data_IF_628522293726
#
_entry.id   IF_628522293726
#
_cell.length_a   1.000
_cell.length_b   1.000
_cell.length_c   1.000
_cell.angle_alpha   90.00
_cell.angle_beta   90.00
_cell.angle_gamma   90.00
#
_symmetry.space_group_name_H-M   'P 1'
#
loop_
_entity.id
_entity.type
_entity.pdbx_description
1 polymer ?
#
# COMPACT_ATOMS: atom_id res chain seq x y z
N UNK A 1 -8.96 -16.02 4.16
CA UNK A 1 -8.55 -16.02 5.57
C UNK A 1 -6.95 -14.92 4.90
N UNK A 2 -7.45 -14.47 6.27
CA UNK A 2 -6.12 -12.66 6.34
C UNK A 2 -5.13 -14.19 7.16
N UNK A 3 -3.47 -14.39 6.74
CA UNK A 3 -2.67 -15.15 7.77
C UNK A 3 -2.77 -14.50 8.96
N UNK A 4 -2.40 -15.28 10.45
CA UNK A 4 -2.41 -14.93 11.25
C UNK A 4 -1.00 -14.73 11.38
N UNK A 5 0.21 -15.15 11.22
CA UNK A 5 1.46 -14.92 11.12
C UNK A 5 1.93 -13.32 10.50
N UNK A 6 0.97 -13.08 9.15
CA UNK A 6 0.99 -12.08 8.26
C UNK A 6 0.92 -10.62 9.60
N UNK A 7 -0.40 -10.87 10.05
CA UNK A 7 -0.67 -9.78 10.88
C UNK A 7 0.22 -9.60 12.14
N UNK A 8 0.67 -10.74 12.47
CA UNK A 8 1.70 -10.32 13.50
C UNK A 8 2.71 -9.67 12.93
N UNK A 9 3.49 -10.24 11.94
CA UNK A 9 4.34 -9.39 11.28
C UNK A 9 4.36 -8.16 11.05
N UNK A 10 3.18 -7.52 9.99
CA UNK A 10 2.70 -6.03 10.38
C UNK A 10 2.42 -5.17 11.83
N UNK A 11 2.07 -6.11 12.26
CA UNK A 11 1.97 -5.48 13.84
C UNK A 11 2.91 -4.55 14.34
N UNK A 12 4.21 -6.01 14.46
CA UNK A 12 5.45 -5.95 14.78
C UNK A 12 6.00 -4.84 13.71
N UNK A 13 6.10 -4.30 12.37
CA UNK A 13 6.26 -3.17 12.03
C UNK A 13 6.43 -2.11 12.35
N UNK A 14 4.45 -1.79 12.59
CA UNK A 14 3.93 -0.95 13.01
C UNK A 14 4.71 -0.18 14.30
N UNK A 15 4.68 -1.43 15.26
CA UNK A 15 4.84 -1.47 16.39
C UNK A 15 6.65 -0.27 16.72
N UNK A 16 7.23 -0.93 15.63
CA UNK A 16 8.60 -0.50 15.63
C UNK A 16 8.81 0.88 14.99
N UNK A 17 8.12 1.62 14.06
CA UNK A 17 7.56 2.90 13.51
C UNK A 17 7.91 2.96 12.25
N UNK A 18 7.40 3.20 11.01
CA UNK A 18 8.17 3.53 9.56
C UNK A 18 9.67 4.02 9.60
N UNK A 19 10.23 4.79 10.48
CA UNK A 19 11.33 5.17 10.58
C UNK A 19 12.75 3.77 10.85
N UNK A 20 12.04 2.89 10.94
CA UNK A 20 12.61 1.70 11.36
C UNK A 20 12.12 0.42 10.10
N UNK A 21 11.55 1.08 9.17
CA UNK A 21 10.99 -0.27 8.22
C UNK A 21 12.09 -0.52 7.27
N UNK A 22 11.95 -1.64 6.67
CA UNK A 22 12.73 -2.52 5.76
C UNK A 22 12.05 -2.51 4.37
N UNK A 23 12.65 -2.93 3.33
CA UNK A 23 11.82 -3.11 2.08
C UNK A 23 11.81 -4.20 1.91
N UNK A 24 11.00 -5.16 3.03
CA UNK A 24 10.72 -6.33 3.17
C UNK A 24 9.36 -6.41 3.37
N UNK A 25 8.93 -5.05 4.36
CA UNK A 25 7.36 -4.51 5.04
C UNK A 25 6.74 -3.92 3.61
N UNK A 26 7.20 -3.70 2.91
CA UNK A 26 6.07 -3.40 1.82
C UNK A 26 5.44 -4.11 1.55
N UNK A 27 6.44 -5.57 0.80
CA UNK A 27 5.61 -6.24 0.46
C UNK A 27 4.84 -6.97 1.27
N UNK A 28 5.20 -6.85 2.62
CA UNK A 28 4.18 -7.04 3.63
C UNK A 28 2.39 -6.74 3.40
N UNK A 29 2.65 -5.76 3.67
CA UNK A 29 1.46 -4.77 3.12
C UNK A 29 1.14 -4.90 2.20
N UNK A 30 1.40 -5.16 1.03
CA UNK A 30 0.57 -5.18 -0.38
C UNK A 30 0.30 -6.77 -0.39
N UNK A 31 1.00 -7.68 0.65
CA UNK A 31 0.30 -9.42 0.42
C UNK A 31 -0.94 -8.82 1.39
N UNK A 32 -0.81 -8.39 2.14
CA UNK A 32 -2.29 -8.10 3.51
C UNK A 32 -3.22 -7.45 2.58
N UNK A 33 -2.71 -6.13 2.01
CA UNK A 33 -4.12 -5.65 1.26
C UNK A 33 -4.47 -6.29 0.01
N UNK A 34 -3.65 -7.21 -0.21
CA UNK A 34 -4.34 -8.51 -1.49
C UNK A 34 -5.44 -9.65 -0.45
N UNK A 35 -4.64 -10.23 0.83
CA UNK A 35 -5.43 -11.10 1.46
C UNK A 35 -6.93 -10.66 2.04
N UNK A 36 -6.85 -9.13 2.85
CA UNK A 36 -8.19 -8.76 3.07
C UNK A 36 -9.08 -8.18 1.78
N UNK A 37 -8.30 -7.94 0.74
CA UNK A 37 -9.42 -7.29 -0.21
C UNK A 37 -10.46 -7.86 -0.64
N UNK A 38 -9.93 -10.01 -0.29
CA UNK A 38 -10.94 -10.64 -0.71
C UNK A 38 -12.12 -11.04 0.34
N UNK A 39 -11.60 -10.60 1.93
CA UNK A 39 -12.67 -10.77 2.59
C UNK A 39 -13.62 -9.15 3.21
N UNK A 40 -13.03 -8.02 3.41
CA UNK A 40 -13.45 -6.99 3.39
C UNK A 40 -14.91 -6.69 2.16
N UNK A 41 -15.90 -6.73 2.44
CA UNK A 41 -17.06 -6.34 1.20
C UNK A 41 -16.42 -5.20 0.65
N UNK A 42 -16.47 -4.00 1.37
CA UNK A 42 -15.87 -2.53 1.06
C UNK A 42 -14.97 -2.37 -0.14
N UNK A 43 -14.17 -3.07 0.31
CA UNK A 43 -12.72 -3.35 -0.73
C UNK A 43 -13.21 -4.14 -1.91
N UNK A 44 -14.09 -4.77 -1.79
CA UNK A 44 -13.98 -5.54 -3.10
C UNK A 44 -14.89 -4.90 -4.20
N UNK A 45 -16.14 -4.18 -3.47
CA UNK A 45 -16.75 -3.32 -4.53
C UNK A 45 -16.17 -2.08 -5.27
N UNK A 46 -14.95 -1.79 -4.16
CA UNK A 46 -14.08 -0.54 -4.52
C UNK A 46 -13.05 -1.27 -5.95
N UNK A 47 -12.34 -2.44 -5.70
CA UNK A 47 -11.53 -2.65 -6.21
C UNK A 47 -12.54 -3.20 -8.06
N UNK A 48 -13.35 -3.62 -8.07
CA UNK A 48 -14.44 -4.22 -9.13
C UNK A 48 -14.34 -3.32 -10.15
N UNK A 49 -14.44 -2.14 -9.90
CA UNK A 49 -14.70 -0.81 -10.59
C UNK A 49 -13.41 -0.23 -11.44
N UNK A 50 -12.17 -1.08 -10.40
CA UNK A 50 -10.98 -0.29 -10.85
C UNK A 50 -10.06 -1.06 -11.53
N UNK A 51 -9.09 -0.68 -13.08
CA UNK A 51 -8.20 -0.76 -13.36
C UNK A 51 -6.96 0.15 -13.58
N UNK A 52 -5.87 -0.24 -12.77
CA UNK A 52 -4.67 0.56 -11.97
C UNK A 52 -3.47 -0.41 -12.22
N UNK A 53 -2.62 0.50 -12.58
CA UNK A 53 -0.95 -0.17 -12.44
C UNK A 53 0.09 1.43 -11.85
N UNK A 54 0.01 0.89 -10.42
CA UNK A 54 1.11 1.63 -9.48
C UNK A 54 2.63 1.24 -9.39
N UNK A 55 3.31 2.25 -9.71
CA UNK A 55 4.47 1.89 -9.70
C UNK A 55 5.39 2.70 -8.38
N UNK A 56 5.50 1.95 -7.48
CA UNK A 56 6.41 2.90 -6.43
C UNK A 56 7.87 2.81 -6.38
N UNK A 57 8.08 3.67 -6.22
CA UNK A 57 9.56 4.06 -6.28
C UNK A 57 10.27 4.47 -5.04
N UNK A 58 11.16 3.84 -4.54
CA UNK A 58 11.71 4.19 -2.98
C UNK A 58 12.97 4.89 -3.29
N UNK A 59 13.76 5.83 -3.59
CA UNK A 59 14.80 6.50 -4.09
C UNK A 59 16.10 6.69 -2.77
N UNK A 60 15.53 6.13 -1.93
CA UNK A 60 16.81 6.36 -0.59
C UNK A 60 17.29 4.70 -0.74
N UNK A 61 16.51 3.69 -1.30
CA UNK A 61 17.22 2.41 -1.39
C UNK A 61 17.28 1.62 -3.01
N UNK A 62 17.52 2.35 -3.87
CA UNK A 62 17.20 2.36 -5.14
C UNK A 62 16.14 1.11 -5.41
N UNK A 63 15.33 0.93 -5.02
CA UNK A 63 14.37 -0.19 -5.21
C UNK A 63 12.53 0.46 -5.65
N UNK A 64 12.11 -0.56 -6.25
CA UNK A 64 10.61 -0.40 -7.31
C UNK A 64 9.83 -1.27 -6.72
N UNK A 65 8.98 -1.50 -6.59
CA UNK A 65 7.68 -2.47 -6.52
C UNK A 65 6.33 -1.72 -7.37
N UNK A 66 5.43 -3.00 -7.94
CA UNK A 66 4.18 -2.34 -8.20
C UNK A 66 3.19 -3.26 -7.38
N UNK A 67 2.20 -2.17 -7.89
CA UNK A 67 0.74 -2.78 -7.44
C UNK A 67 -0.26 -2.71 -8.17
N UNK A 68 -0.86 -3.55 -8.97
CA UNK A 68 -1.81 -4.13 -10.06
C UNK A 68 -3.50 -4.35 -9.28
N UNK A 69 -4.37 -3.45 -10.13
CA UNK A 69 -5.87 -3.90 -9.68
C UNK A 69 -6.76 -3.92 -12.01
N UNK A 70 -7.41 -5.21 -11.10
CA UNK A 70 -7.47 -5.52 -12.70
C UNK A 70 -8.82 -6.80 -12.19
N UNK A 71 -9.75 -5.95 -12.67
CA UNK A 71 -11.30 -7.00 -12.60
C UNK A 71 -11.52 -7.44 -11.09
N UNK A 72 -11.44 -6.62 -10.08
CA UNK A 72 -11.21 -6.61 -8.88
C UNK A 72 -10.28 -8.01 -8.27
N UNK A 73 -8.92 -8.12 -9.11
CA UNK A 73 -7.78 -8.61 -8.96
C UNK A 73 -7.06 -7.95 -8.20
N UNK A 74 -6.20 -7.63 -6.83
CA UNK A 74 -5.08 -7.17 -6.35
C UNK A 74 -3.66 -8.00 -6.81
N UNK A 75 -2.70 -7.19 -7.67
CA UNK A 75 -1.81 -8.16 -7.46
C UNK A 75 -0.43 -7.09 -7.50
N UNK A 76 0.74 -7.71 -7.19
CA UNK A 76 1.86 -6.95 -6.10
C UNK A 76 3.26 -7.83 -6.64
N UNK A 77 3.96 -7.05 -6.75
CA UNK A 77 5.69 -7.24 -6.92
C UNK A 77 6.59 -6.46 -6.89
N UNK A 78 8.26 -6.92 -6.72
CA UNK A 78 9.35 -5.96 -7.07
C UNK A 78 9.91 -5.99 -8.44
N UNK A 79 9.94 -4.62 -8.65
CA UNK A 79 10.83 -4.18 -9.76
C UNK A 79 9.60 -3.26 -10.45
N UNK A 80 9.77 -3.40 -12.09
CA UNK A 80 8.81 -2.58 -12.89
C UNK A 80 8.08 -3.05 -13.48
N UNK A 81 6.47 -2.29 -13.26
CA UNK A 81 5.52 -2.58 -14.09
C UNK A 81 4.84 -1.70 -15.56
N UNK A 82 4.52 -2.73 -16.55
CA UNK A 82 4.79 -1.94 -17.90
C UNK A 82 3.22 -0.81 -17.72
N UNK A 83 3.26 -0.10 -18.11
CA UNK A 83 2.31 1.30 -18.26
C UNK A 83 1.87 1.86 -17.06
N UNK A 84 2.34 2.13 -15.99
CA UNK A 84 1.46 2.52 -14.85
C UNK A 84 0.80 3.72 -14.95
N UNK A 85 -0.45 3.23 -14.49
CA UNK A 85 -1.40 4.43 -14.28
C UNK A 85 -0.77 5.71 -13.70
N UNK A 86 -0.12 5.65 -12.27
CA UNK A 86 0.90 6.66 -12.05
C UNK A 86 2.12 5.96 -11.21
N UNK A 87 2.95 6.77 -11.22
CA UNK A 87 4.48 6.66 -10.58
C UNK A 87 4.18 7.38 -9.26
N UNK A 88 4.60 6.73 -7.57
CA UNK A 88 4.97 7.18 -6.85
C UNK A 88 6.21 7.01 -6.15
N UNK A 89 6.95 7.94 -6.19
CA UNK A 89 8.47 8.11 -5.75
C UNK A 89 8.60 8.84 -4.00
N UNK A 90 8.83 7.84 -3.40
CA UNK A 90 9.27 8.61 -1.61
C UNK A 90 10.90 8.40 -1.40
N UNK A 91 10.81 7.95 -0.28
CA UNK A 91 11.41 7.59 1.12
C UNK A 91 11.01 6.17 1.00
N UNK A 92 12.08 5.56 1.84
CA UNK A 92 11.51 4.40 2.13
C UNK A 92 10.45 4.19 3.71
N UNK A 93 11.26 5.45 4.36
CA UNK A 93 10.37 5.91 5.98
C UNK A 93 9.34 6.52 5.28
N UNK A 94 8.96 7.41 4.44
CA UNK A 94 8.02 8.11 3.76
C UNK A 94 6.70 6.96 3.27
N UNK A 95 7.54 5.98 2.16
CA UNK A 95 6.56 5.19 1.69
C UNK A 95 5.92 3.86 2.78
N UNK A 96 6.58 3.53 3.40
CA UNK A 96 6.52 2.42 4.54
C UNK A 96 4.92 3.49 5.75
N UNK A 97 5.40 4.41 5.58
CA UNK A 97 4.19 5.17 6.62
C UNK A 97 3.15 5.66 6.39
N UNK A 98 3.20 5.44 4.60
CA UNK A 98 1.99 5.67 3.88
C UNK A 98 0.96 4.23 3.98
N UNK A 99 1.95 3.17 3.51
CA UNK A 99 1.05 1.72 3.92
C UNK A 99 0.64 1.36 4.82
N UNK A 100 1.33 1.83 6.21
CA UNK A 100 0.98 1.64 7.45
C UNK A 100 0.12 2.51 8.53
N UNK A 101 -0.35 3.68 7.94
CA UNK A 101 -0.96 4.63 7.97
C UNK A 101 -0.28 5.32 9.03
N UNK A 102 0.77 5.70 9.37
CA UNK A 102 1.53 6.42 9.98
C UNK A 102 1.83 8.25 9.48
N UNK A 103 2.01 8.07 7.87
CA UNK A 103 1.89 9.19 6.88
C UNK A 103 0.36 9.16 6.13
N UNK A 104 0.03 10.66 6.43
CA UNK A 104 -1.01 10.80 5.58
C UNK A 104 -0.53 11.42 3.96
N UNK A 105 -0.77 10.50 2.88
CA UNK A 105 -0.25 10.84 1.78
C UNK A 105 -0.78 11.93 1.01
N UNK A 106 -1.51 12.95 1.74
CA UNK A 106 -1.85 13.81 0.66
C UNK A 106 -0.95 14.92 1.43
N UNK A 107 -0.90 15.36 2.66
CA UNK A 107 -0.15 16.08 3.62
C UNK A 107 1.45 15.75 3.08
N UNK A 108 2.26 14.47 2.88
CA UNK A 108 3.59 14.29 2.43
C UNK A 108 3.71 14.83 1.24
N UNK A 109 2.60 14.82 0.09
CA UNK A 109 2.19 15.20 -1.57
C UNK A 109 2.73 16.66 -1.18
N UNK A 110 1.86 17.19 -0.69
CA UNK A 110 2.01 19.04 -0.46
C UNK A 110 3.41 19.60 0.61
N UNK A 111 3.91 17.92 1.27
CA UNK A 111 5.20 19.26 1.43
C UNK A 111 5.88 18.34 0.71
N UNK A 112 5.90 17.99 -0.24
CA UNK A 112 6.76 17.37 -1.40
C UNK A 112 7.55 16.28 -0.80
N UNK A 113 7.11 15.51 -0.20
CA UNK A 113 7.81 14.25 0.35
C UNK A 113 7.75 12.84 -0.55
N UNK A 114 6.59 13.03 -1.19
CA UNK A 114 6.05 12.13 -2.33
C UNK A 114 6.25 12.63 -3.62
N UNK A 115 6.64 12.34 -4.38
CA UNK A 115 6.04 12.80 -5.85
C UNK A 115 5.01 11.70 -6.29
N UNK A 116 3.97 12.09 -7.09
CA UNK A 116 2.97 11.42 -8.29
C UNK A 116 3.23 12.06 -9.35
N UNK A 117 3.55 10.98 -10.17
CA UNK A 117 3.57 10.98 -11.55
C UNK A 117 2.39 10.29 -12.55
N UNK A 118 1.61 10.88 -12.90
CA UNK A 118 0.44 9.74 -13.83
C UNK A 118 -0.82 10.67 -13.85
N UNK A 119 -1.89 9.69 -13.37
CA UNK A 119 -3.14 10.00 -12.80
C UNK A 119 -3.09 10.07 -11.72
N UNK A 120 -3.64 11.12 -11.37
CA UNK A 120 -3.75 11.73 -9.78
C UNK A 120 -5.23 10.98 -9.46
N UNK A 121 -6.01 10.85 -10.28
CA UNK A 121 -7.48 10.11 -9.60
C UNK A 121 -7.34 8.96 -9.49
N UNK A 122 -5.93 8.03 -10.27
CA UNK A 122 -5.86 6.66 -9.78
C UNK A 122 -5.55 6.23 -8.05
N UNK A 123 -4.20 7.81 -8.46
CA UNK A 123 -3.29 7.53 -7.12
C UNK A 123 -4.07 8.09 -5.84
N UNK A 124 -5.31 8.87 -6.10
CA UNK A 124 -6.45 8.95 -4.75
C UNK A 124 -7.24 7.84 -4.04
N UNK A 125 -7.70 6.84 -5.61
CA UNK A 125 -8.21 5.93 -5.44
C UNK A 125 -7.24 4.81 -4.46
N UNK A 126 -5.62 4.72 -5.24
CA UNK A 126 -5.28 3.99 -3.88
C UNK A 126 -4.75 4.52 -3.21
N UNK A 127 -4.78 5.46 -2.41
CA UNK A 127 -5.15 5.81 -1.07
C UNK A 127 -6.32 5.45 -0.23
N UNK A 128 -7.43 5.33 -1.26
CA UNK A 128 -8.75 5.05 -0.27
C UNK A 128 -8.79 3.47 -0.19
N UNK A 129 -7.91 2.85 -1.28
CA UNK A 129 -7.60 1.09 -0.89
C UNK A 129 -6.67 0.86 0.10
N UNK A 130 -5.92 1.88 0.62
CA UNK A 130 -4.85 1.79 1.83
C UNK A 130 -6.06 1.95 2.89
N UNK A 131 -6.41 3.29 3.25
CA UNK A 131 -7.25 3.45 3.89
C UNK A 131 -8.51 2.54 4.66
N UNK A 132 -9.05 1.90 3.44
CA UNK A 132 -9.78 0.78 3.73
C UNK A 132 -9.45 -0.47 3.96
N UNK A 133 -7.50 -0.83 3.68
CA UNK A 133 -7.17 -2.32 4.25
C UNK A 133 -6.51 -1.92 5.83
N UNK A 134 -6.45 -0.04 6.11
CA UNK A 134 -5.58 -0.55 7.21
C UNK A 134 -7.12 -0.27 8.58
N UNK A 135 -8.46 0.58 7.97
CA UNK A 135 -9.39 -0.03 8.80
C UNK A 135 -9.75 -1.48 8.86
N UNK A 136 -9.74 -2.22 7.97
CA UNK A 136 -10.10 -3.66 8.20
C UNK A 136 -8.80 -4.50 9.03
N UNK A 137 -7.98 -3.76 8.85
CA UNK A 137 -6.45 -4.45 9.53
C UNK A 137 -6.78 -4.04 11.32
N UNK A 138 -7.12 -2.86 11.52
CA UNK A 138 -7.80 -2.39 13.21
C UNK A 138 -8.30 -3.49 13.47
N UNK A 139 -9.94 -3.90 13.42
CA UNK A 139 -10.61 -4.69 13.22
C UNK A 139 -10.16 -6.41 13.83
N UNK A 140 -8.89 -6.66 12.35
CA UNK A 140 -8.31 -8.06 12.60
C UNK A 140 -7.22 -8.11 13.90
N UNK A 141 -6.77 -7.32 14.38
CA UNK A 141 -5.84 -6.79 15.47
C UNK A 141 -6.26 -6.54 16.74
N UNK A 142 -7.50 -6.15 17.07
CA UNK A 142 -7.91 -6.41 18.17
C UNK A 142 -7.68 -7.34 18.95
N UNK A 143 -8.00 -8.59 18.01
CA UNK A 143 -8.33 -10.22 18.34
C UNK A 143 -7.01 -10.63 18.50
N UNK A 144 -5.78 -10.10 18.40
CA UNK A 144 -4.33 -10.61 18.88
C UNK A 144 -3.72 -10.56 19.79
#
# INVERSE_FOLDING_TARGET
MVDESLLKKIKAAQDSGASSASAEEIMLMYEFTKQISVENEDLKEELEDMDIAISQILTDIDKKYWLTVKEGNLDYGEGDVDNPSFTMSSTLEVGAGILMGEVDATSAYMAGDITVEGNLQDAMAFQEIIELALEAYEDLVEDL
#
